data_IF_345603742896
#
_entry.id   IF_345603742896
#
_cell.length_a   1.000
_cell.length_b   1.000
_cell.length_c   1.000
_cell.angle_alpha   90.00
_cell.angle_beta   90.00
_cell.angle_gamma   90.00
#
_symmetry.space_group_name_H-M   'P 1'
#
loop_
_entity.id
_entity.type
_entity.pdbx_description
1 polymer ?
#
# COMPACT_ATOMS: atom_id res chain seq x y z
N UNK A 1 -22.69 60.46 25.72
CA UNK A 1 -23.96 60.91 26.30
C UNK A 1 -24.83 59.33 25.99
N UNK A 2 -25.33 59.12 27.17
CA UNK A 2 -26.42 57.58 27.22
C UNK A 2 -26.40 56.82 26.53
N UNK A 3 -25.91 55.92 27.22
CA UNK A 3 -26.23 55.10 28.83
C UNK A 3 -26.93 53.33 28.68
N UNK A 4 -26.58 52.42 29.13
CA UNK A 4 -26.64 51.22 29.57
C UNK A 4 -28.18 50.89 29.43
N UNK A 5 -28.61 49.15 28.86
CA UNK A 5 -29.39 48.95 30.10
C UNK A 5 -29.32 47.46 29.66
N UNK A 6 -28.70 46.65 31.27
CA UNK A 6 -28.73 45.08 31.56
C UNK A 6 -30.55 44.63 31.56
N UNK A 7 -30.49 43.48 30.65
CA UNK A 7 -31.30 42.65 31.24
C UNK A 7 -30.74 40.89 30.82
N UNK A 8 -30.24 40.59 31.62
CA UNK A 8 -30.19 39.02 32.21
C UNK A 8 -31.83 38.11 31.75
N UNK A 9 -31.41 36.79 30.85
CA UNK A 9 -32.49 36.11 31.50
C UNK A 9 -31.62 34.54 30.72
N UNK A 10 -31.09 33.94 32.14
CA UNK A 10 -30.81 32.82 32.36
C UNK A 10 -31.77 31.72 31.57
N UNK A 11 -31.67 30.49 30.43
CA UNK A 11 -32.51 29.33 30.46
C UNK A 11 -31.15 28.58 30.31
N UNK A 12 -31.32 27.64 31.14
CA UNK A 12 -29.80 26.38 30.76
C UNK A 12 -30.86 25.47 29.92
N UNK A 13 -30.22 24.91 29.08
CA UNK A 13 -30.78 24.03 28.57
C UNK A 13 -29.69 23.04 28.26
N UNK A 14 -29.73 21.93 29.16
CA UNK A 14 -28.63 20.75 28.71
C UNK A 14 -28.86 20.00 27.82
N UNK A 15 -28.50 20.28 26.88
CA UNK A 15 -28.62 18.70 25.28
C UNK A 15 -26.81 17.89 26.04
N UNK A 16 -27.22 17.17 26.49
CA UNK A 16 -26.45 15.82 26.43
C UNK A 16 -26.77 15.18 25.06
N UNK A 17 -25.62 15.44 23.97
CA UNK A 17 -25.77 14.35 23.03
C UNK A 17 -24.65 13.30 23.23
N UNK A 18 -24.94 12.28 23.78
CA UNK A 18 -24.27 10.71 24.12
C UNK A 18 -24.11 10.52 22.77
N UNK A 19 -22.91 9.77 22.15
CA UNK A 19 -22.96 9.48 20.87
C UNK A 19 -23.22 7.94 20.93
N UNK A 20 -24.44 7.88 19.77
CA UNK A 20 -25.03 6.38 19.84
C UNK A 20 -24.51 5.66 19.06
N UNK A 21 -23.71 4.95 19.95
CA UNK A 21 -22.93 3.83 19.32
C UNK A 21 -24.34 2.87 18.73
N UNK A 22 -24.07 2.76 17.19
CA UNK A 22 -24.69 1.58 16.73
C UNK A 22 -23.94 0.74 16.61
N UNK A 23 -24.53 -0.59 17.73
CA UNK A 23 -24.04 -1.88 18.05
C UNK A 23 -25.21 -2.69 16.63
N UNK A 24 -24.64 -2.64 15.30
CA UNK A 24 -24.79 -3.37 14.41
C UNK A 24 -24.64 -4.92 14.76
N UNK A 25 -26.26 -5.94 15.73
CA UNK A 25 -26.28 -6.74 15.92
C UNK A 25 -26.29 -7.98 14.57
N UNK A 26 -26.05 -8.34 14.24
CA UNK A 26 -25.37 -9.12 13.30
C UNK A 26 -26.07 -10.88 13.99
N UNK A 27 -27.15 -11.47 13.12
CA UNK A 27 -27.55 -12.74 13.77
C UNK A 27 -26.53 -13.75 13.77
N UNK A 28 -26.16 -14.23 14.77
CA UNK A 28 -25.42 -14.99 15.62
C UNK A 28 -25.68 -16.62 15.32
N UNK A 29 -24.75 -16.71 13.81
CA UNK A 29 -24.85 -18.23 13.30
C UNK A 29 -23.47 -18.90 14.34
N UNK A 30 -24.14 -20.02 14.81
CA UNK A 30 -23.14 -20.85 15.64
C UNK A 30 -22.08 -20.80 14.84
N UNK A 31 -20.76 -20.85 15.40
CA UNK A 31 -19.39 -21.55 15.08
C UNK A 31 -19.52 -23.31 13.77
N UNK A 32 -19.55 -23.46 13.32
CA UNK A 32 -19.13 -24.64 12.50
C UNK A 32 -17.93 -24.86 12.00
N UNK A 33 -17.08 -25.36 13.27
CA UNK A 33 -15.78 -26.06 13.01
C UNK A 33 -15.97 -26.86 11.51
N UNK A 34 -15.19 -26.63 10.55
CA UNK A 34 -14.57 -26.82 9.30
C UNK A 34 -12.98 -28.00 9.52
N UNK A 35 -13.28 -29.36 10.02
CA UNK A 35 -11.94 -30.05 10.25
C UNK A 35 -11.05 -30.42 8.90
N UNK A 36 -10.62 -29.95 8.51
CA UNK A 36 -9.90 -30.42 7.13
C UNK A 36 -9.29 -31.65 7.60
N UNK A 37 -9.26 -32.73 7.30
CA UNK A 37 -8.85 -34.13 7.14
C UNK A 37 -7.55 -34.16 6.00
N UNK A 38 -6.34 -33.66 6.75
CA UNK A 38 -5.17 -33.75 5.82
C UNK A 38 -4.78 -35.64 5.30
N UNK A 39 -5.13 -35.99 3.70
CA UNK A 39 -4.78 -37.02 3.10
C UNK A 39 -3.21 -36.52 2.71
N UNK A 40 -2.34 -37.66 2.94
CA UNK A 40 -0.65 -37.74 2.82
C UNK A 40 -0.96 -38.52 1.51
N UNK A 41 -0.49 -38.21 0.38
CA UNK A 41 -0.27 -38.46 -0.80
C UNK A 41 1.71 -39.13 -0.62
N UNK A 42 2.02 -40.19 -0.64
CA UNK A 42 3.08 -40.97 -0.89
C UNK A 42 3.82 -40.27 -2.02
N UNK A 43 5.18 -40.96 -2.00
CA UNK A 43 5.86 -40.24 -3.32
C UNK A 43 5.77 -41.29 -4.71
N UNK A 44 5.75 -40.17 -5.65
CA UNK A 44 5.70 -40.70 -7.04
C UNK A 44 7.33 -40.57 -7.54
N UNK A 45 7.68 -41.82 -7.42
CA UNK A 45 8.95 -42.19 -8.42
C UNK A 45 8.82 -40.94 -9.97
N UNK A 46 9.49 -39.68 -10.70
CA UNK A 46 9.34 -39.71 -11.60
C UNK A 46 10.88 -40.09 -12.48
N UNK A 47 10.96 -40.61 -14.08
CA UNK A 47 12.24 -40.85 -14.64
C UNK A 47 12.61 -40.01 -15.37
N UNK A 48 13.66 -40.08 -14.57
CA UNK A 48 14.68 -38.67 -15.84
C UNK A 48 14.97 -39.45 -17.25
N UNK A 49 14.45 -38.65 -18.40
CA UNK A 49 14.85 -38.50 -19.74
C UNK A 49 15.98 -38.35 -19.75
N UNK A 50 17.19 -38.43 -20.67
CA UNK A 50 18.65 -38.05 -20.63
C UNK A 50 18.47 -37.47 -22.41
N UNK A 51 19.01 -36.60 -22.87
CA UNK A 51 18.56 -36.13 -23.91
C UNK A 51 20.00 -35.30 -23.81
N UNK A 52 20.84 -36.36 -24.64
CA UNK A 52 22.57 -36.07 -25.36
C UNK A 52 22.69 -35.33 -27.08
N UNK A 53 23.10 -34.33 -26.46
CA UNK A 53 22.89 -32.89 -27.45
C UNK A 53 24.55 -33.25 -27.97
N UNK A 54 24.82 -33.14 -29.33
CA UNK A 54 26.30 -33.64 -30.18
C UNK A 54 26.99 -32.28 -30.47
N UNK A 55 28.04 -32.54 -30.24
CA UNK A 55 29.28 -31.29 -30.52
C UNK A 55 29.47 -31.62 -31.46
N UNK A 56 29.49 -30.58 -32.63
CA UNK A 56 30.40 -30.44 -34.00
C UNK A 56 31.43 -29.39 -33.91
N UNK A 57 32.92 -29.99 -33.93
CA UNK A 57 34.21 -29.10 -33.93
C UNK A 57 34.42 -29.09 -35.19
N UNK A 58 34.45 -28.00 -35.64
CA UNK A 58 35.35 -27.36 -36.69
C UNK A 58 36.35 -26.31 -36.59
N UNK A 59 37.53 -26.27 -36.47
CA UNK A 59 38.88 -26.56 -37.41
C UNK A 59 39.45 -25.37 -37.31
N UNK A 60 40.35 -24.71 -37.08
CA UNK A 60 41.81 -23.81 -37.19
C UNK A 60 42.23 -23.47 -38.15
N UNK A 61 42.78 -22.39 -38.67
CA UNK A 61 43.68 -21.85 -38.79
C UNK A 61 44.32 -20.30 -38.88
N UNK A 62 45.77 -19.99 -38.32
CA UNK A 62 45.52 -18.86 -37.74
C UNK A 62 46.15 -17.52 -38.46
N UNK A 63 45.91 -16.00 -38.15
CA UNK A 63 47.05 -15.05 -38.65
C UNK A 63 47.04 -13.77 -38.02
N UNK A 64 48.30 -13.31 -37.36
CA UNK A 64 48.80 -12.22 -37.08
C UNK A 64 48.00 -11.59 -35.94
N UNK A 65 49.47 -11.02 -35.40
CA UNK A 65 49.14 -9.89 -34.28
C UNK A 65 48.60 -8.53 -34.79
N UNK A 66 48.08 -8.05 -33.67
CA UNK A 66 47.68 -6.57 -33.58
C UNK A 66 47.82 -6.44 -31.94
N UNK A 67 48.61 -5.13 -31.06
CA UNK A 67 48.93 -4.55 -30.16
C UNK A 67 47.95 -4.87 -29.14
N UNK A 68 47.85 -5.41 -27.96
CA UNK A 68 47.30 -5.01 -27.06
C UNK A 68 47.23 -3.32 -26.37
N UNK A 69 45.72 -2.48 -26.66
CA UNK A 69 45.79 -1.82 -26.53
C UNK A 69 44.58 -2.12 -24.98
N UNK A 70 44.98 -1.49 -23.77
CA UNK A 70 43.97 -1.46 -22.65
C UNK A 70 42.96 -1.35 -23.10
N UNK A 71 41.23 -2.06 -23.59
CA UNK A 71 40.37 -0.95 -22.83
C UNK A 71 40.21 -1.15 -22.05
N UNK A 72 40.25 0.19 -21.43
CA UNK A 72 39.47 0.45 -20.11
C UNK A 72 38.47 -0.15 -20.20
N UNK A 73 37.30 -0.37 -19.13
CA UNK A 73 36.24 -0.98 -19.02
C UNK A 73 34.85 -0.06 -19.19
N UNK A 74 33.59 -0.20 -19.68
CA UNK A 74 32.45 0.69 -19.22
C UNK A 74 32.57 0.90 -18.10
N UNK A 75 33.10 2.19 -17.85
CA UNK A 75 32.49 3.03 -17.08
C UNK A 75 31.15 3.51 -17.25
N UNK A 76 29.64 3.11 -16.56
CA UNK A 76 28.58 2.74 -16.83
C UNK A 76 28.31 4.41 -17.16
N UNK A 77 27.87 4.57 -18.09
CA UNK A 77 27.57 6.13 -19.14
C UNK A 77 26.10 5.90 -17.90
N UNK A 78 25.99 6.37 -17.28
CA UNK A 78 24.28 7.21 -16.44
C UNK A 78 23.62 8.25 -18.02
N UNK A 79 22.49 7.54 -17.78
CA UNK A 79 21.49 7.97 -19.09
C UNK A 79 21.82 9.68 -18.56
N UNK A 80 22.16 9.77 -19.97
CA UNK A 80 21.84 11.87 -20.60
C UNK A 80 20.28 12.52 -20.88
N UNK A 81 19.39 11.51 -19.72
CA UNK A 81 18.14 11.44 -20.64
C UNK A 81 17.10 11.59 -18.86
N UNK A 82 16.31 12.15 -18.42
CA UNK A 82 15.30 12.16 -17.63
C UNK A 82 14.79 10.98 -18.02
N UNK A 83 14.62 10.02 -16.71
CA UNK A 83 13.34 8.94 -16.97
C UNK A 83 12.32 9.05 -15.93
N UNK A 84 11.55 8.52 -16.58
CA UNK A 84 10.00 8.50 -16.05
C UNK A 84 9.66 7.11 -15.61
N UNK A 85 8.41 6.96 -14.17
CA UNK A 85 8.07 5.77 -13.69
C UNK A 85 7.04 6.26 -12.31
N UNK A 86 6.04 5.38 -12.44
CA UNK A 86 4.78 5.31 -11.70
C UNK A 86 5.12 4.95 -10.80
N UNK A 87 4.29 5.30 -9.58
CA UNK A 87 4.26 4.43 -8.10
C UNK A 87 2.29 4.67 -7.98
N UNK A 88 1.98 3.71 -7.61
CA UNK A 88 0.42 3.71 -7.17
C UNK A 88 -0.11 2.79 -5.60
N UNK A 89 -0.98 2.79 -5.54
CA UNK A 89 -1.80 2.40 -4.24
C UNK A 89 -3.21 2.15 -4.59
N UNK A 90 -3.75 1.17 -4.29
CA UNK A 90 -5.28 1.02 -4.50
C UNK A 90 -6.02 0.54 -2.95
N UNK A 91 -6.33 1.40 -2.01
CA UNK A 91 -6.82 1.04 -0.65
C UNK A 91 -6.36 -0.17 -0.03
N UNK A 92 -7.74 -0.26 1.19
CA UNK A 92 -7.95 -1.46 1.96
C UNK A 92 -7.77 -2.96 1.23
N UNK A 93 -6.82 -3.91 1.47
CA UNK A 93 -7.83 -5.46 1.76
C UNK A 93 -8.03 -6.01 2.75
N UNK A 94 -9.68 -5.65 2.88
CA UNK A 94 -10.11 -6.41 3.72
C UNK A 94 -10.71 -7.89 3.70
N UNK A 95 -10.42 -9.04 4.35
CA UNK A 95 -10.85 -10.08 4.35
C UNK A 95 -12.13 -10.52 5.08
N UNK A 96 -13.21 -9.84 4.84
CA UNK A 96 -14.42 -10.08 4.98
C UNK A 96 -14.82 -11.78 4.99
N UNK A 97 -15.49 -12.06 6.10
CA UNK A 97 -16.08 -13.41 5.80
C UNK A 97 -16.97 -13.79 4.75
N UNK A 98 -17.34 -13.05 3.99
CA UNK A 98 -18.15 -13.23 2.98
C UNK A 98 -17.22 -13.34 1.84
N UNK A 99 -16.08 -12.25 1.46
CA UNK A 99 -15.22 -12.34 0.50
C UNK A 99 -14.63 -13.25 0.47
N UNK A 100 -14.09 -14.41 2.14
CA UNK A 100 -13.43 -15.34 1.61
C UNK A 100 -14.26 -16.49 1.76
N UNK A 101 -15.18 -16.55 1.77
CA UNK A 101 -16.33 -17.35 1.26
C UNK A 101 -16.85 -17.58 0.11
N UNK A 102 -16.65 -16.55 -0.60
CA UNK A 102 -16.63 -16.42 -2.58
C UNK A 102 -14.83 -16.82 -2.89
N UNK A 103 -13.94 -17.15 -2.43
CA UNK A 103 -12.72 -17.42 -3.08
C UNK A 103 -12.74 -19.19 -3.24
N UNK A 104 -12.12 -20.01 -4.05
CA UNK A 104 -11.93 -21.20 -4.25
C UNK A 104 -11.76 -21.63 -3.02
N UNK A 105 -12.96 -22.59 -2.03
CA UNK A 105 -12.67 -23.37 -1.27
C UNK A 105 -12.32 -22.38 0.46
N UNK A 106 -13.11 -21.49 0.38
CA UNK A 106 -12.33 -20.26 1.48
C UNK A 106 -10.85 -20.51 1.50
N UNK A 107 -10.13 -20.50 0.39
CA UNK A 107 -8.53 -20.39 0.89
C UNK A 107 -7.84 -18.89 0.82
N UNK A 108 -8.71 -18.07 0.21
CA UNK A 108 -8.58 -16.93 0.47
C UNK A 108 -7.49 -16.49 -0.65
N UNK A 109 -7.77 -17.13 -1.72
CA UNK A 109 -7.22 -16.81 -2.97
C UNK A 109 -8.11 -15.70 -3.83
N UNK A 110 -8.36 -14.68 -3.61
CA UNK A 110 -8.89 -13.46 -4.19
C UNK A 110 -7.67 -13.43 -5.71
N UNK A 111 -7.24 -14.18 -6.10
CA UNK A 111 -6.87 -13.60 -7.50
C UNK A 111 -7.95 -13.55 -8.32
N UNK A 112 -9.58 -14.41 -8.90
CA UNK A 112 -10.15 -14.80 -9.68
C UNK A 112 -10.83 -13.05 -9.54
N UNK A 113 -10.77 -12.91 -7.83
CA UNK A 113 -11.76 -11.68 -7.78
C UNK A 113 -11.19 -10.16 -8.39
N UNK A 114 -10.05 -10.03 -8.01
CA UNK A 114 -9.67 -8.45 -9.03
C UNK A 114 -8.59 -8.97 -9.77
N UNK A 115 -9.17 -9.76 -10.51
CA UNK A 115 -8.87 -10.28 -12.17
C UNK A 115 -9.16 -8.69 -13.20
N UNK A 116 -10.10 -8.21 -12.39
CA UNK A 116 -10.10 -6.83 -13.48
C UNK A 116 -9.36 -5.69 -13.40
N UNK A 117 -8.52 -5.73 -12.29
CA UNK A 117 -7.61 -4.98 -11.76
C UNK A 117 -6.41 -5.19 -11.66
N UNK A 118 -6.11 -6.44 -12.52
CA UNK A 118 -4.57 -6.47 -12.26
C UNK A 118 -3.86 -6.06 -13.80
N UNK A 119 -4.27 -6.11 -14.92
CA UNK A 119 -3.44 -5.17 -16.62
C UNK A 119 -3.31 -3.41 -15.52
N UNK A 120 -4.44 -3.49 -14.59
CA UNK A 120 -4.02 -1.40 -14.49
C UNK A 120 -2.80 -1.85 -12.77
N UNK A 121 -2.76 -2.37 -11.82
CA UNK A 121 -1.76 -3.00 -11.24
C UNK A 121 -0.49 -3.40 -11.83
N UNK A 122 -0.12 -4.23 -13.06
CA UNK A 122 0.70 -4.77 -13.28
C UNK A 122 1.51 -3.51 -14.38
N UNK A 123 0.42 -2.55 -14.88
CA UNK A 123 0.97 -1.75 -15.46
C UNK A 123 2.01 -0.39 -14.91
N UNK A 124 1.90 -0.47 -13.46
CA UNK A 124 2.35 0.32 -12.63
C UNK A 124 3.95 -0.26 -13.05
N UNK A 125 4.58 0.80 -12.45
CA UNK A 125 6.25 0.58 -12.23
C UNK A 125 6.46 0.31 -10.53
N UNK A 126 5.68 0.70 -9.47
CA UNK A 126 5.65 0.18 -8.31
C UNK A 126 4.43 0.01 -7.83
N UNK A 127 3.84 -1.11 -7.35
CA UNK A 127 2.03 -1.05 -7.04
C UNK A 127 2.53 -1.52 -5.15
N UNK A 128 2.10 -0.70 -5.01
CA UNK A 128 1.77 -0.72 -3.48
C UNK A 128 0.28 -1.48 -2.84
N UNK A 129 0.19 -1.86 -2.24
CA UNK A 129 -0.98 -2.60 -1.12
C UNK A 129 -1.71 -2.05 -0.25
N UNK A 130 -2.74 -2.03 0.80
CA UNK A 130 -3.19 -1.68 1.86
C UNK A 130 -3.50 -3.11 2.43
N UNK A 131 -2.02 -3.43 3.25
CA UNK A 131 -2.92 -4.95 3.79
C UNK A 131 -3.45 -4.73 5.30
N UNK A 132 -5.08 -4.21 4.83
CA UNK A 132 -5.44 -4.00 6.32
C UNK A 132 -5.76 -4.89 7.35
N UNK A 133 -5.88 -5.80 7.14
CA UNK A 133 -6.10 -7.40 8.42
C UNK A 133 -4.67 -7.65 8.35
N UNK A 134 -4.56 -8.29 9.59
CA UNK A 134 -3.69 -9.27 9.60
C UNK A 134 -3.59 -10.98 9.19
N UNK A 135 -2.74 -11.50 8.94
CA UNK A 135 -2.89 -13.07 8.62
C UNK A 135 -3.33 -13.76 10.09
N UNK A 136 -3.83 -14.60 10.20
CA UNK A 136 -4.31 -15.93 11.19
C UNK A 136 -3.20 -16.36 11.47
N UNK A 137 -2.14 -16.75 12.94
CA UNK A 137 -1.33 -17.43 13.07
C UNK A 137 -1.59 -18.89 13.05
N UNK A 138 -2.77 -19.03 14.02
CA UNK A 138 -3.11 -20.47 13.83
C UNK A 138 -4.19 -21.02 13.18
N UNK A 139 -4.23 -20.42 11.98
CA UNK A 139 -5.30 -20.92 10.69
C UNK A 139 -6.41 -20.56 10.76
N UNK A 140 -7.14 -19.75 12.02
CA UNK A 140 -8.36 -20.00 12.87
C UNK A 140 -8.87 -18.34 11.88
N UNK A 141 -9.51 -18.16 10.55
CA UNK A 141 -10.07 -17.06 9.94
C UNK A 141 -11.42 -16.94 10.31
N UNK A 142 -11.12 -15.56 10.88
CA UNK A 142 -12.00 -14.53 11.42
C UNK A 142 -12.62 -12.53 10.36
N UNK A 143 -13.40 -12.76 10.83
CA UNK A 143 -13.89 -11.11 9.98
C UNK A 143 -14.00 -10.42 11.22
N UNK A 144 -14.60 -8.85 10.93
CA UNK A 144 -15.02 -8.07 11.17
C UNK A 144 -16.02 -8.66 13.05
N UNK A 145 -15.34 -8.42 14.21
CA UNK A 145 -14.72 -6.86 14.50
C UNK A 145 -12.97 -7.17 14.78
N UNK A 146 -12.73 -8.07 14.60
CA UNK A 146 -10.90 -9.46 15.08
C UNK A 146 -11.12 -9.80 13.75
N UNK A 147 -9.91 -9.22 13.20
CA UNK A 147 -9.60 -10.05 11.67
C UNK A 147 -8.79 -10.96 11.66
N UNK A 148 -8.71 -11.92 11.20
CA UNK A 148 -7.18 -13.02 10.80
C UNK A 148 -7.84 -13.75 9.30
N UNK A 149 -6.90 -13.44 8.64
CA UNK A 149 -7.18 -13.35 7.09
C UNK A 149 -5.86 -14.90 6.78
N UNK A 150 -6.49 -15.59 5.44
CA UNK A 150 -5.86 -17.06 5.32
C UNK A 150 -4.50 -16.15 4.40
N UNK A 151 -3.29 -16.80 4.73
CA UNK A 151 -1.39 -16.00 3.68
C UNK A 151 -1.84 -16.38 2.38
N UNK A 152 -2.89 -17.00 2.07
CA UNK A 152 -3.50 -17.42 0.57
C UNK A 152 -3.58 -15.88 -0.27
N UNK A 153 -4.24 -14.85 0.66
CA UNK A 153 -4.53 -13.29 0.32
C UNK A 153 -3.48 -12.72 -0.17
N UNK A 154 -2.15 -13.26 0.35
CA UNK A 154 -0.76 -12.47 -0.24
C UNK A 154 -0.49 -13.04 -1.16
N UNK A 155 -0.51 -14.22 -1.25
CA UNK A 155 0.04 -14.81 -2.54
C UNK A 155 -0.87 -14.39 -3.82
N UNK A 156 -2.33 -14.38 -3.96
CA UNK A 156 -2.95 -13.70 -4.31
C UNK A 156 -2.71 -12.26 -4.91
N UNK A 157 -1.80 -11.58 -4.03
CA UNK A 157 -1.66 -10.07 -4.41
C UNK A 157 -0.70 -9.97 -5.24
N UNK A 158 0.45 -10.83 -4.64
CA UNK A 158 1.48 -11.34 -5.56
C UNK A 158 1.52 -11.29 -7.08
N UNK A 159 0.66 -12.65 -7.14
CA UNK A 159 0.04 -12.91 -8.43
C UNK A 159 -0.56 -11.71 -9.24
N UNK A 160 -0.90 -11.25 -8.33
CA UNK A 160 -2.43 -9.82 -8.85
C UNK A 160 -0.92 -8.29 -9.29
N UNK A 161 0.35 -8.55 -9.40
CA UNK A 161 1.15 -7.79 -9.55
C UNK A 161 1.29 -6.66 -8.78
N UNK A 162 1.21 -6.74 -7.09
CA UNK A 162 1.35 -5.85 -6.25
C UNK A 162 2.99 -6.31 -5.69
N UNK A 163 3.86 -5.48 -5.40
CA UNK A 163 5.32 -5.02 -5.52
C UNK A 163 5.31 -5.19 -3.65
N UNK A 164 4.40 -4.49 -2.98
CA UNK A 164 5.02 -4.56 -1.45
C UNK A 164 3.13 -4.17 -1.16
N UNK A 165 3.37 -3.90 0.31
CA UNK A 165 2.30 -3.72 1.36
C UNK A 165 2.53 -2.44 2.07
N UNK A 166 1.54 -1.45 2.69
CA UNK A 166 1.47 -1.10 3.28
C UNK A 166 0.52 -1.74 4.91
N UNK A 167 1.67 -2.01 6.03
CA UNK A 167 0.83 -3.05 7.00
C UNK A 167 0.36 -2.24 8.36
N UNK A 168 0.84 -0.99 8.74
CA UNK A 168 0.28 -0.69 9.65
C UNK A 168 -1.56 -0.03 9.58
N UNK A 169 -2.26 -0.50 10.27
CA UNK A 169 -3.79 -0.27 9.78
C UNK A 169 -4.18 -0.45 11.38
N UNK A 170 -5.33 -0.07 11.59
CA UNK A 170 -6.18 -0.25 12.72
C UNK A 170 -6.37 -1.74 13.83
N UNK A 171 -6.55 -2.42 12.22
CA UNK A 171 -6.66 -3.98 12.50
C UNK A 171 -5.41 -4.75 12.70
N UNK A 172 -3.70 -3.99 12.42
CA UNK A 172 -2.72 -4.65 12.69
C UNK A 172 -2.13 -5.36 13.58
N UNK A 173 -3.05 -5.51 15.27
CA UNK A 173 -3.22 -5.65 16.25
C UNK A 173 -3.95 -6.91 16.65
N UNK A 174 -5.33 -7.38 15.72
CA UNK A 174 -6.17 -8.21 15.63
C UNK A 174 -6.01 -9.76 16.48
N UNK A 175 -4.45 -9.85 15.88
CA UNK A 175 -3.98 -11.40 16.22
C UNK A 175 -2.52 -11.34 17.32
N UNK A 176 -2.73 -9.97 17.90
CA UNK A 176 -1.22 -9.83 18.43
C UNK A 176 -0.55 -10.02 17.86
N UNK A 177 1.25 -10.20 18.52
CA UNK A 177 2.24 -10.02 18.09
C UNK A 177 2.65 -11.18 16.94
N UNK A 178 2.05 -12.31 17.49
CA UNK A 178 1.37 -13.59 16.28
C UNK A 178 0.85 -13.31 14.98
N UNK A 179 0.14 -12.02 14.87
CA UNK A 179 -0.45 -12.18 13.82
C UNK A 179 0.69 -11.07 12.76
N UNK A 180 1.29 -10.38 13.82
CA UNK A 180 2.35 -9.70 12.61
C UNK A 180 3.15 -10.16 12.07
N UNK A 181 3.72 -10.94 13.12
CA UNK A 181 5.01 -12.06 12.39
C UNK A 181 4.46 -12.72 11.51
N UNK A 182 3.53 -13.18 11.32
CA UNK A 182 2.58 -14.30 10.30
C UNK A 182 2.20 -13.50 9.01
N UNK A 183 1.97 -12.09 9.11
CA UNK A 183 1.53 -11.10 8.09
C UNK A 183 2.95 -10.84 7.14
N UNK A 184 3.96 -10.31 8.07
CA UNK A 184 5.38 -10.51 7.36
C UNK A 184 5.73 -11.54 6.63
N UNK A 185 5.95 -12.54 7.36
CA UNK A 185 6.68 -14.07 7.07
C UNK A 185 5.60 -14.53 5.94
N UNK A 186 4.20 -13.91 5.49
CA UNK A 186 3.62 -14.25 4.27
C UNK A 186 4.17 -13.37 3.44
N UNK A 187 4.19 -12.17 3.07
CA UNK A 187 4.44 -10.93 2.35
C UNK A 187 5.96 -11.50 2.45
N UNK A 188 7.26 -11.58 2.78
CA UNK A 188 8.09 -12.35 2.69
C UNK A 188 8.53 -13.62 2.09
N UNK A 189 7.41 -14.16 2.21
CA UNK A 189 7.71 -15.58 1.41
C UNK A 189 7.04 -15.47 -0.09
N UNK A 190 6.60 -14.41 -0.30
CA UNK A 190 5.54 -14.33 -1.73
C UNK A 190 7.10 -13.28 -2.86
N UNK A 191 7.74 -12.15 -1.80
CA UNK A 191 8.59 -11.76 -2.17
C UNK A 191 8.30 -10.18 -2.39
N UNK A 192 6.97 -9.83 -1.51
CA UNK A 192 6.47 -8.67 -1.40
C UNK A 192 7.12 -7.62 -0.35
N UNK A 193 7.64 -6.45 -0.34
CA UNK A 193 8.25 -6.01 0.38
C UNK A 193 6.69 -4.93 1.57
N UNK A 194 7.58 -4.86 2.24
CA UNK A 194 6.11 -3.94 3.80
C UNK A 194 6.79 -3.05 4.47
N UNK A 195 5.81 -2.53 4.67
CA UNK A 195 6.08 -1.06 5.81
C UNK A 195 5.13 -1.29 6.46
N UNK A 196 5.29 -0.20 8.25
CA UNK A 196 4.49 0.13 8.99
C UNK A 196 4.17 -0.72 10.01
N UNK A 197 4.83 -2.39 10.28
CA UNK A 197 5.05 -3.40 11.26
C UNK A 197 5.77 -4.02 11.50
N UNK A 198 6.49 -4.39 12.47
CA UNK A 198 7.41 -5.15 12.66
C UNK A 198 8.06 -6.19 13.95
N UNK A 199 9.25 -7.02 13.46
CA UNK A 199 8.82 -8.31 14.34
C UNK A 199 10.04 -7.78 15.60
N UNK A 200 10.91 -6.56 15.50
CA UNK A 200 11.65 -6.35 16.62
C UNK A 200 11.82 -4.92 16.65
N UNK A 201 12.83 -4.64 17.82
CA UNK A 201 13.20 -3.18 17.91
C UNK A 201 14.02 -2.77 17.16
N UNK A 202 15.04 -3.78 16.75
CA UNK A 202 15.75 -3.64 15.93
C UNK A 202 15.31 -3.13 14.72
N UNK A 203 14.58 -4.20 13.81
CA UNK A 203 13.25 -3.61 12.54
C UNK A 203 12.79 -2.57 13.04
N UNK A 204 12.25 -1.80 13.70
CA UNK A 204 11.20 -0.73 13.96
C UNK A 204 12.21 0.46 14.33
N UNK A 205 13.01 0.40 14.82
CA UNK A 205 14.49 1.28 14.32
C UNK A 205 14.60 1.99 12.88
N UNK A 206 13.95 1.38 12.26
CA UNK A 206 14.48 1.60 10.42
C UNK A 206 12.97 1.16 10.05
N UNK A 207 11.94 2.47 10.27
CA UNK A 207 10.25 2.42 9.88
C UNK A 207 10.47 2.58 8.24
N UNK A 208 10.99 2.06 7.57
CA UNK A 208 10.88 1.77 6.21
C UNK A 208 11.52 0.58 5.07
N UNK A 209 10.56 0.54 3.84
CA UNK A 209 10.97 -0.37 2.76
C UNK A 209 11.61 0.47 2.06
N UNK A 210 12.10 -0.23 0.91
CA UNK A 210 13.08 0.68 -0.17
C UNK A 210 12.52 -0.43 -1.26
N UNK A 211 12.65 -0.01 -2.34
CA UNK A 211 12.54 -0.45 -3.62
C UNK A 211 13.46 0.29 -4.85
N UNK A 212 13.98 -0.91 -4.98
CA UNK A 212 14.77 -0.47 -6.16
C UNK A 212 14.29 -0.09 -7.75
N UNK A 213 14.49 0.60 -8.61
CA UNK A 213 13.95 0.67 -10.34
C UNK A 213 14.55 0.91 -10.89
N UNK A 214 15.26 -0.17 -11.99
CA UNK A 214 16.22 0.08 -12.75
C UNK A 214 15.42 0.93 -13.77
N UNK A 215 16.05 1.84 -14.51
CA UNK A 215 15.55 3.14 -15.27
C UNK A 215 16.03 3.72 -15.93
N UNK A 216 16.38 3.50 -17.40
CA UNK A 216 17.29 4.64 -18.25
C UNK A 216 18.88 3.82 -17.64
N UNK A 217 19.21 3.13 -17.90
CA UNK A 217 20.35 2.46 -16.74
C UNK A 217 20.93 2.83 -15.65
N UNK A 218 19.69 3.73 -15.00
CA UNK A 218 20.08 4.14 -13.51
C UNK A 218 19.23 3.36 -12.67
N UNK A 219 19.36 3.50 -11.04
CA UNK A 219 18.21 2.75 -10.56
C UNK A 219 18.02 4.22 -9.45
N UNK A 220 16.87 3.85 -9.72
CA UNK A 220 16.00 4.89 -8.45
C UNK A 220 15.02 4.30 -7.27
N UNK A 221 15.66 4.60 -6.40
CA UNK A 221 15.37 4.16 -4.92
C UNK A 221 13.72 5.05 -4.00
N UNK A 222 12.74 4.28 -4.26
CA UNK A 222 11.32 4.59 -3.47
C UNK A 222 11.54 3.96 -2.58
N UNK A 223 11.65 5.32 -1.34
CA UNK A 223 10.86 4.22 0.08
C UNK A 223 9.74 4.53 0.49
N UNK A 224 9.05 3.87 0.97
CA UNK A 224 7.73 3.55 1.78
C UNK A 224 7.84 3.52 3.15
N UNK A 225 7.15 4.13 3.80
CA UNK A 225 6.61 4.55 5.06
C UNK A 225 5.12 4.32 5.46
N UNK A 226 4.61 3.58 5.98
CA UNK A 226 3.53 3.27 6.87
C UNK A 226 2.79 3.88 8.43
N UNK A 227 2.01 4.05 8.28
CA UNK A 227 1.57 4.20 9.75
C UNK A 227 -0.06 4.28 9.86
N UNK A 228 -0.25 4.24 11.10
CA UNK A 228 -2.09 4.12 11.33
C UNK A 228 -2.43 4.97 13.01
N UNK A 229 -3.68 5.73 12.80
CA UNK A 229 -4.35 6.60 13.56
C UNK A 229 -4.40 5.51 15.50
N UNK A 230 -4.48 4.74 15.19
CA UNK A 230 -5.14 4.03 16.39
C UNK A 230 -5.00 2.53 16.36
N UNK A 231 -5.32 1.31 16.83
CA UNK A 231 -5.49 -0.23 17.03
C UNK A 231 -6.78 -0.41 17.45
N UNK A 232 -7.90 -0.11 17.01
CA UNK A 232 -9.38 0.15 17.68
C UNK A 232 -9.62 -0.53 19.27
N UNK A 233 -8.83 0.25 19.87
CA UNK A 233 -8.89 0.63 21.24
C UNK A 233 -7.89 -0.50 22.23
N UNK A 234 -7.39 -1.49 21.03
CA UNK A 234 -6.25 -2.69 21.65
C UNK A 234 -4.61 -1.75 22.09
N UNK A 235 -4.25 -2.63 22.73
CA UNK A 235 -2.40 -2.15 22.80
C UNK A 235 -1.82 -2.34 21.67
N UNK A 236 -0.20 -1.76 21.24
CA UNK A 236 0.32 -2.44 20.06
C UNK A 236 1.23 -3.21 21.54
N UNK A 237 1.30 -5.04 20.86
CA UNK A 237 1.63 -6.02 21.76
C UNK A 237 3.00 -5.89 22.53
N UNK A 238 3.71 -5.25 21.56
CA UNK A 238 4.86 -5.10 22.01
C UNK A 238 5.70 -3.63 22.30
N UNK A 239 4.74 -2.89 22.05
CA UNK A 239 4.82 -1.33 22.18
C UNK A 239 6.03 -0.70 21.11
N UNK A 240 6.60 -1.54 20.24
CA UNK A 240 7.05 -1.17 19.11
C UNK A 240 7.02 -2.09 17.35
N UNK A 241 6.06 -2.97 17.68
CA UNK A 241 5.39 -3.67 16.34
C UNK A 241 4.44 -3.19 15.78
N UNK A 242 3.94 -1.85 15.91
CA UNK A 242 2.90 -0.84 14.88
C UNK A 242 3.51 0.75 14.85
N UNK A 243 3.51 0.84 13.64
CA UNK A 243 3.97 2.48 13.36
C UNK A 243 2.85 2.98 13.59
N UNK A 244 2.50 4.52 14.43
CA UNK A 244 1.36 5.00 14.78
C UNK A 244 2.17 6.58 13.93
N UNK A 245 0.68 7.21 13.74
CA UNK A 245 0.87 8.45 13.27
C UNK A 245 1.06 9.45 14.04
N UNK A 246 2.65 9.70 13.59
CA UNK A 246 3.67 10.71 14.58
C UNK A 246 4.32 11.58 13.30
N UNK A 247 4.35 12.82 13.13
CA UNK A 247 4.68 13.35 11.95
C UNK A 247 6.15 13.20 11.95
N UNK A 248 6.48 13.71 13.74
CA UNK A 248 8.05 13.81 13.80
C UNK A 248 9.00 12.70 13.51
N UNK A 249 8.09 11.14 13.95
CA UNK A 249 8.81 10.04 13.71
C UNK A 249 9.01 9.42 12.43
N UNK A 250 7.88 10.01 11.35
CA UNK A 250 7.33 10.32 10.01
C UNK A 250 9.00 11.04 9.56
N UNK A 251 8.77 12.26 9.62
CA UNK A 251 9.98 12.95 9.50
C UNK A 251 11.73 12.81 9.55
N UNK A 252 11.27 11.82 10.85
CA UNK A 252 13.23 11.55 10.88
C UNK A 252 12.94 10.10 10.45
N UNK A 253 12.28 9.49 9.88
CA UNK A 253 12.09 8.08 8.90
C UNK A 253 12.32 8.29 7.69
N UNK A 254 11.56 9.48 6.55
CA UNK A 254 12.26 10.08 5.69
C UNK A 254 13.25 10.06 5.59
N UNK A 255 13.79 10.88 6.44
CA UNK A 255 15.34 11.70 6.57
C UNK A 255 16.58 10.40 6.78
N UNK A 256 15.51 9.60 7.26
CA UNK A 256 16.85 7.98 7.22
C UNK A 256 16.50 7.57 6.08
N UNK A 257 15.59 7.28 5.79
CA UNK A 257 15.25 6.83 3.70
C UNK A 257 16.59 7.45 3.12
N UNK A 258 16.23 8.50 2.97
CA UNK A 258 17.19 9.51 1.71
C UNK A 258 18.76 9.29 2.03
N UNK A 259 19.16 9.20 3.54
CA UNK A 259 20.58 9.16 3.52
C UNK A 259 20.35 7.52 3.52
N UNK A 260 19.46 6.44 3.73
CA UNK A 260 19.87 5.07 2.87
C UNK A 260 19.68 5.19 1.45
N UNK A 261 19.52 6.27 1.05
CA UNK A 261 19.76 6.01 -0.68
C UNK A 261 18.10 6.40 -1.59
N UNK A 262 17.39 6.77 -1.14
CA UNK A 262 15.99 6.97 -1.40
C UNK A 262 16.09 8.11 -2.21
N UNK A 263 15.19 8.34 -3.12
CA UNK A 263 15.25 9.64 -4.32
C UNK A 263 13.43 10.05 -3.65
N UNK A 264 12.41 9.01 -3.43
CA UNK A 264 11.71 9.41 -3.32
C UNK A 264 11.06 8.79 -2.11
N UNK A 265 9.94 9.42 -1.61
CA UNK A 265 9.19 8.99 0.07
C UNK A 265 7.82 9.15 -0.26
N UNK A 266 7.41 8.13 0.01
CA UNK A 266 5.91 7.62 0.26
C UNK A 266 5.26 7.13 1.54
N UNK A 267 4.48 7.79 1.61
CA UNK A 267 3.66 7.78 3.07
C UNK A 267 2.69 7.67 2.44
N UNK A 268 2.19 5.91 3.75
CA UNK A 268 0.62 5.86 3.82
C UNK A 268 0.47 5.69 5.15
N UNK A 269 -0.67 6.41 5.25
CA UNK A 269 -1.41 6.60 6.28
C UNK A 269 -2.93 6.11 6.58
N UNK A 270 -3.32 5.18 7.69
CA UNK A 270 -4.56 4.95 8.18
C UNK A 270 -5.21 6.41 8.83
N UNK A 271 -6.12 6.72 8.54
CA UNK A 271 -6.32 8.00 9.19
C UNK A 271 -7.60 9.04 8.72
N UNK A 272 -8.43 9.42 9.32
CA UNK A 272 -9.90 9.91 9.22
C UNK A 272 -11.03 9.26 10.00
N UNK A 273 -12.20 9.66 9.26
CA UNK A 273 -13.48 9.49 9.65
C UNK A 273 -13.96 8.67 8.42
N UNK A 274 -14.41 6.80 9.17
CA UNK A 274 -14.90 6.24 8.40
C UNK A 274 -16.58 6.28 7.79
N UNK A 275 -16.06 6.11 6.27
CA UNK A 275 -17.81 6.68 5.42
C UNK A 275 -17.89 8.16 5.08
N UNK A 276 -16.97 8.86 5.26
CA UNK A 276 -16.62 10.10 5.10
C UNK A 276 -16.00 10.61 3.80
N UNK A 277 -16.19 11.06 2.50
CA UNK A 277 -16.01 11.30 1.49
C UNK A 277 -15.57 12.35 1.18
N UNK A 278 -15.89 13.28 2.12
CA UNK A 278 -15.03 14.62 2.45
C UNK A 278 -13.66 14.33 3.65
N UNK A 279 -12.41 14.51 3.00
CA UNK A 279 -11.91 14.56 4.34
C UNK A 279 -11.98 15.68 5.76
N UNK A 280 -12.08 15.41 6.88
CA UNK A 280 -11.89 15.79 8.30
C UNK A 280 -10.62 16.88 8.22
N UNK A 281 -10.84 17.54 9.56
CA UNK A 281 -9.69 18.18 9.81
C UNK A 281 -8.73 18.07 10.01
N UNK A 282 -8.65 16.20 10.59
CA UNK A 282 -7.34 15.84 11.49
C UNK A 282 -6.65 14.92 10.17
N UNK A 283 -7.30 14.86 9.15
CA UNK A 283 -6.77 14.36 7.86
C UNK A 283 -6.13 15.73 7.05
N UNK A 284 -6.54 16.47 7.23
CA UNK A 284 -6.34 17.83 6.42
C UNK A 284 -4.87 18.54 7.11
N UNK A 285 -5.01 18.72 8.47
CA UNK A 285 -4.15 19.02 9.10
C UNK A 285 -2.90 18.30 9.01
N UNK A 286 -2.96 16.77 9.35
CA UNK A 286 -2.02 15.83 9.58
C UNK A 286 -1.07 15.68 7.94
N UNK A 287 -1.57 16.19 6.77
CA UNK A 287 -1.26 16.23 5.42
C UNK A 287 -0.07 17.36 5.63
N UNK A 288 -0.98 18.63 5.93
CA UNK A 288 -0.22 19.52 5.17
C UNK A 288 1.09 19.33 6.53
N UNK A 289 1.00 18.89 8.11
CA UNK A 289 2.23 19.26 8.53
C UNK A 289 3.09 18.21 8.01
N UNK A 290 2.87 16.75 7.12
CA UNK A 290 3.78 15.85 6.27
C UNK A 290 4.39 16.98 5.54
N UNK A 291 3.77 17.85 4.51
CA UNK A 291 3.85 18.42 3.36
C UNK A 291 5.32 19.62 4.09
N UNK A 292 4.91 20.65 5.05
CA UNK A 292 5.91 20.75 5.58
C UNK A 292 6.97 20.76 6.32
N UNK A 293 6.61 18.99 6.66
CA UNK A 293 8.39 18.72 7.01
C UNK A 293 9.03 18.69 5.88
N UNK A 294 9.00 18.77 4.70
CA UNK A 294 9.87 18.94 3.56
C UNK A 294 10.47 17.84 3.37
N UNK A 295 9.96 16.60 3.84
CA UNK A 295 10.53 15.34 3.77
C UNK A 295 9.79 14.28 2.93
N UNK A 296 8.49 14.50 2.48
CA UNK A 296 7.30 13.45 1.92
C UNK A 296 7.45 14.05 0.87
N UNK A 297 7.05 13.54 -0.27
CA UNK A 297 7.07 13.85 -1.56
C UNK A 297 5.76 12.85 -2.21
N UNK A 298 4.90 11.91 -1.54
CA UNK A 298 3.56 11.79 -2.02
C UNK A 298 3.18 11.06 -0.30
N UNK A 299 1.89 11.66 -0.52
CA UNK A 299 0.35 11.04 0.85
C UNK A 299 0.02 10.13 0.34
N UNK A 300 -0.36 8.59 0.63
CA UNK A 300 -1.56 7.86 0.20
C UNK A 300 -2.06 7.57 1.65
N UNK A 301 -3.77 8.26 1.77
CA UNK A 301 -4.76 8.35 2.57
C UNK A 301 -5.44 6.58 2.54
N UNK A 302 -5.60 6.03 3.77
CA UNK A 302 -6.55 4.69 4.10
C UNK A 302 -7.28 5.09 5.27
N UNK A 303 -8.06 4.01 5.58
CA UNK A 303 -9.42 3.85 6.90
C UNK A 303 -10.73 4.75 6.29
N UNK A 304 -11.17 5.54 5.84
CA UNK A 304 -12.14 6.44 6.02
C UNK A 304 -13.07 4.84 4.74
N UNK A 305 -12.63 4.06 3.67
CA UNK A 305 -12.92 2.62 3.57
C UNK A 305 -13.78 3.67 2.13
N UNK A 306 -13.91 4.52 1.81
CA UNK A 306 -14.84 5.35 0.66
C UNK A 306 -13.61 6.37 -0.41
N UNK A 307 -13.53 6.24 -1.39
CA UNK A 307 -13.22 7.19 -1.92
C UNK A 307 -13.04 8.73 -1.55
N UNK A 308 -11.66 9.39 -1.21
CA UNK A 308 -12.19 10.48 -0.88
C UNK A 308 -10.92 11.51 -1.92
N UNK A 309 -11.29 13.01 -2.51
CA UNK A 309 -10.48 13.93 -3.45
C UNK A 309 -8.48 13.59 -3.25
N UNK A 310 -8.46 13.89 -3.84
CA UNK A 310 -6.52 13.98 -4.29
C UNK A 310 -6.41 15.59 -4.20
N UNK A 311 -5.42 16.13 -4.30
CA UNK A 311 -4.32 17.44 -4.04
C UNK A 311 -3.17 17.74 -4.16
N UNK A 312 -2.69 18.80 -4.87
CA UNK A 312 -1.20 18.83 -4.39
C UNK A 312 -0.84 20.22 -3.32
N UNK A 313 -0.61 19.99 -2.39
CA UNK A 313 -0.29 21.03 -1.05
C UNK A 313 1.11 21.94 -0.86
N UNK A 314 0.62 22.91 -0.98
CA UNK A 314 2.00 23.65 -0.47
C UNK A 314 3.36 23.11 0.53
N UNK A 315 4.12 23.12 0.10
CA UNK A 315 5.70 22.19 0.95
C UNK A 315 5.99 21.34 0.15
N UNK A 316 6.48 20.04 1.01
CA UNK A 316 6.67 19.05 -0.04
C UNK A 316 8.20 18.87 -0.26
N UNK A 317 9.08 18.45 -0.57
CA UNK A 317 10.43 18.34 -0.91
C UNK A 317 11.03 19.35 -1.78
N UNK A 318 11.81 20.24 -1.21
CA UNK A 318 12.50 21.42 -1.64
C UNK A 318 11.05 22.77 -2.24
N UNK A 319 10.41 22.21 -1.14
CA UNK A 319 9.34 23.14 -1.60
C UNK A 319 8.39 22.74 -3.21
N UNK A 320 8.49 22.03 -3.76
CA UNK A 320 8.10 21.53 -4.94
C UNK A 320 6.34 21.21 -4.64
N UNK A 321 5.76 21.04 -4.03
CA UNK A 321 4.54 20.74 -3.19
C UNK A 321 4.55 19.37 -2.55
N UNK A 322 3.80 18.92 -2.30
CA UNK A 322 3.57 16.98 -1.89
C UNK A 322 2.35 16.71 -2.03
N UNK A 323 1.70 15.40 -3.20
CA UNK A 323 0.50 15.00 -3.98
C UNK A 323 0.03 14.26 -2.56
N UNK A 324 -0.91 14.35 -2.35
CA UNK A 324 -2.10 13.78 -1.50
C UNK A 324 -3.13 12.77 -1.95
N UNK A 325 -3.32 11.74 -1.96
CA UNK A 325 -5.06 11.20 -1.73
C UNK A 325 -5.30 11.09 -0.70
N UNK A 326 -6.37 11.50 -0.12
CA UNK A 326 -6.69 11.36 1.11
C UNK A 326 -7.07 10.36 1.43
N UNK A 327 -7.83 9.41 0.54
CA UNK A 327 -8.68 7.75 0.68
C UNK A 327 -8.81 6.94 -0.71
N UNK A 328 -8.02 5.90 -0.95
CA UNK A 328 -8.36 5.15 -2.35
C UNK A 328 -9.67 4.20 -1.75
N UNK A 329 -10.03 4.16 -0.78
CA UNK A 329 -11.53 3.23 -0.72
C UNK A 329 -10.70 1.84 -0.16
N UNK A 330 -11.77 0.86 -0.46
CA UNK A 330 -11.56 -0.10 -0.28
C UNK A 330 -11.19 -1.03 -1.58
N UNK A 331 -9.99 -1.83 -1.88
CA UNK A 331 -9.47 -2.47 -2.99
C UNK A 331 -10.41 -3.73 -3.36
N UNK A 332 -10.84 -4.65 -1.79
CA UNK A 332 -11.80 -5.67 -1.97
C UNK A 332 -12.31 -5.64 -0.48
N UNK A 333 -13.83 -5.73 -0.17
CA UNK A 333 -14.42 -5.68 0.68
C UNK A 333 -15.42 -6.51 1.06
N UNK A 334 -16.44 -6.74 1.89
CA UNK A 334 -18.08 -6.76 1.92
C UNK A 334 -18.79 -5.92 2.10
N UNK A 335 -18.13 -4.41 2.35
CA UNK A 335 -18.66 -3.27 2.95
C UNK A 335 -19.67 -2.86 2.00
N UNK A 336 -20.96 -1.92 2.42
CA UNK A 336 -21.68 -1.70 1.22
C UNK A 336 -22.35 -0.73 1.61
N UNK A 337 -23.35 0.12 0.57
CA UNK A 337 -24.23 1.59 1.77
C UNK A 337 -25.06 1.39 2.63
N UNK A 338 -25.57 0.01 2.32
CA UNK A 338 -26.28 0.17 3.30
C UNK A 338 -26.13 -0.34 4.81
N UNK A 339 -24.80 -0.09 4.84
CA UNK A 339 -24.30 -0.74 6.25
C UNK A 339 -23.42 0.37 6.81
N UNK A 340 -22.50 0.89 5.58
CA UNK A 340 -21.23 1.83 5.30
C UNK A 340 -21.40 3.07 4.78
N UNK A 341 -22.49 3.17 4.63
CA UNK A 341 -22.74 4.55 3.63
C UNK A 341 -22.30 4.59 1.97
N UNK A 342 -22.41 5.33 1.35
CA UNK A 342 -21.90 6.05 0.14
C UNK A 342 -20.65 5.27 -0.43
N UNK A 343 -20.56 4.78 -1.35
CA UNK A 343 -19.06 4.52 -1.91
C UNK A 343 -18.32 3.53 -1.00
N UNK A 344 -19.08 2.66 -0.41
CA UNK A 344 -17.87 1.59 0.30
C UNK A 344 -18.00 1.02 -0.57
N UNK A 345 -18.67 0.50 -1.54
CA UNK A 345 -18.05 -0.44 -2.51
C UNK A 345 -17.49 -0.23 -3.75
N UNK A 346 -17.13 0.64 -3.50
CA UNK A 346 -16.34 1.80 -4.83
C UNK A 346 -14.59 1.70 -3.92
N UNK A 347 -13.56 2.02 -5.38
CA UNK A 347 -12.68 1.96 -5.19
C UNK A 347 -11.79 3.14 -6.23
N UNK A 348 -10.70 3.30 -6.07
CA UNK A 348 -9.88 4.05 -6.70
C UNK A 348 -8.29 3.67 -6.97
N UNK A 349 -8.31 2.89 -7.85
CA UNK A 349 -6.38 3.02 -7.85
C UNK A 349 -5.51 4.41 -8.27
N UNK A 350 -5.15 4.36 -7.23
CA UNK A 350 -4.22 6.08 -7.50
C UNK A 350 -2.62 5.71 -7.73
N UNK A 351 -2.26 6.55 -8.76
CA UNK A 351 -0.86 6.79 -8.92
C UNK A 351 -0.33 8.45 -9.27
N UNK A 352 0.93 8.20 -9.07
CA UNK A 352 1.58 9.45 -9.54
C UNK A 352 2.55 8.94 -10.18
N UNK A 353 2.85 10.20 -11.59
CA UNK A 353 3.77 10.13 -12.67
C UNK A 353 5.20 10.79 -12.23
N UNK A 354 6.22 10.17 -11.82
CA UNK A 354 7.40 10.83 -11.75
C UNK A 354 7.99 10.69 -12.15
N UNK A 355 9.19 12.01 -12.34
CA UNK A 355 10.45 11.93 -13.07
C UNK A 355 11.47 11.92 -12.40
N UNK A 356 12.85 10.98 -12.75
CA UNK A 356 14.17 11.49 -11.79
C UNK A 356 14.82 11.88 -13.26
N UNK A 357 15.43 13.00 -12.58
CA UNK A 357 16.02 14.06 -13.67
C UNK A 357 17.21 13.67 -13.80
N UNK A 358 18.50 14.10 -14.91
CA UNK A 358 19.92 13.75 -14.54
C UNK A 358 20.44 14.38 -13.67
N UNK A 359 20.22 15.53 -13.17
CA UNK A 359 20.55 15.85 -11.71
C UNK A 359 20.59 15.40 -10.43
N UNK A 360 19.80 13.99 -10.94
CA UNK A 360 19.19 13.35 -9.40
C UNK A 360 18.33 13.93 -8.36
N UNK A 361 17.76 15.02 -9.06
CA UNK A 361 16.45 15.41 -8.73
C UNK A 361 15.25 14.32 -8.74
N UNK A 362 14.23 14.81 -8.38
CA UNK A 362 12.69 13.83 -8.29
C UNK A 362 11.94 14.57 -8.45
N UNK A 363 10.96 14.60 -8.98
CA UNK A 363 9.45 15.26 -9.11
C UNK A 363 8.61 14.45 -9.08
N UNK A 364 7.04 14.74 -8.57
CA UNK A 364 6.39 14.04 -8.83
C UNK A 364 5.36 15.03 -9.84
N UNK A 365 4.65 15.02 -10.70
CA UNK A 365 4.52 15.44 -12.17
C UNK A 365 2.74 15.49 -11.46
N UNK A 366 2.36 14.27 -11.76
CA UNK A 366 0.72 14.43 -11.31
C UNK A 366 0.43 13.69 -11.00
N UNK A 367 -0.77 13.48 -10.39
CA UNK A 367 -1.73 11.71 -9.65
C UNK A 367 -2.67 11.75 -10.71
N UNK A 368 -2.80 10.18 -10.81
CA UNK A 368 -3.53 9.88 -11.83
C UNK A 368 -4.71 9.25 -10.95
N UNK A 369 -5.95 8.73 -11.29
CA UNK A 369 -6.81 7.51 -10.67
C UNK A 369 -7.27 6.89 -11.77
N UNK A 370 -7.89 5.53 -11.81
CA UNK A 370 -8.96 4.75 -11.97
C UNK A 370 -9.68 4.12 -10.95
N UNK A 371 -11.11 4.40 -11.34
CA UNK A 371 -12.05 3.78 -10.64
C UNK A 371 -12.36 2.29 -10.89
N UNK A 372 -12.85 1.97 -9.69
CA UNK A 372 -13.74 0.48 -9.66
C UNK A 372 -14.95 0.24 -8.56
N UNK A 373 -15.08 -1.36 -8.30
CA UNK A 373 -16.23 -1.13 -7.72
C UNK A 373 -16.22 -2.69 -7.40
N UNK A 374 -16.82 -2.93 -6.41
CA UNK A 374 -17.09 -4.51 -5.74
C UNK A 374 -18.53 -4.62 -6.11
N UNK A 375 -18.81 -5.84 -6.98
CA UNK A 375 -19.69 -6.60 -7.00
C UNK A 375 -20.00 -7.37 -6.59
N UNK A 376 -20.70 -7.09 -5.57
CA UNK A 376 -21.24 -8.28 -4.78
C UNK A 376 -21.72 -9.67 -4.44
N UNK A 377 -22.91 -9.11 -5.33
CA UNK A 377 -23.74 -10.22 -5.82
C UNK A 377 -22.81 -11.61 -6.83
N UNK A 378 -21.93 -10.84 -7.70
CA UNK A 378 -21.25 -11.73 -8.76
C UNK A 378 -20.21 -12.27 -7.79
N UNK A 379 -20.13 -12.44 -6.55
CA UNK A 379 -18.86 -13.30 -5.38
C UNK A 379 -17.81 -12.12 -5.28
N UNK A 380 -18.31 -10.74 -4.78
CA UNK A 380 -17.44 -9.95 -4.69
C UNK A 380 -16.04 -9.70 -6.15
N UNK A 381 -16.43 -9.54 -7.12
CA UNK A 381 -16.01 -9.30 -8.27
C UNK A 381 -15.40 -8.08 -8.19
N UNK A 382 -14.24 -7.40 -8.04
CA UNK A 382 -13.82 -5.85 -8.37
C UNK A 382 -13.88 -6.02 -10.05
N UNK A 383 -14.66 -4.70 -10.36
CA UNK A 383 -15.10 -4.65 -11.67
C UNK A 383 -14.52 -2.82 -12.22
N UNK A 384 -14.08 -2.78 -13.37
CA UNK A 384 -14.13 -1.31 -13.73
C UNK A 384 -15.12 -0.76 -14.02
N UNK A 385 -15.12 0.26 -13.23
CA UNK A 385 -16.80 1.41 -12.79
C UNK A 385 -16.59 1.67 -14.21
N UNK A 386 -15.48 2.60 -14.74
CA UNK A 386 -15.22 3.47 -15.84
C UNK A 386 -16.07 2.40 -17.26
N UNK A 387 -15.33 1.36 -17.55
CA UNK A 387 -15.69 0.16 -18.81
C UNK A 387 -17.43 0.01 -18.36
N UNK A 388 -17.61 -0.22 -17.07
CA UNK A 388 -18.95 -0.36 -16.99
C UNK A 388 -20.06 0.43 -16.96
N UNK A 389 -19.84 2.07 -16.57
CA UNK A 389 -20.60 3.11 -16.88
C UNK A 389 -20.46 3.48 -18.62
N UNK A 390 -19.33 3.16 -19.12
CA UNK A 390 -19.42 3.14 -21.06
C UNK A 390 -20.36 1.73 -21.31
N UNK A 391 -20.80 1.48 -20.79
CA UNK A 391 -21.43 -0.03 -21.51
C UNK A 391 -20.75 -1.29 -21.40
N UNK A 392 -19.74 -1.34 -20.84
CA UNK A 392 -18.96 -2.96 -20.80
C UNK A 392 -20.12 -3.81 -20.24
N UNK A 393 -20.53 -4.98 -20.35
CA UNK A 393 -21.10 -5.82 -19.69
C UNK A 393 -20.39 -7.39 -19.32
N UNK A 394 -19.62 -7.24 -18.49
CA UNK A 394 -18.80 -8.78 -18.49
C UNK A 394 -20.10 -9.81 -17.75
N UNK A 395 -19.53 -10.68 -18.08
CA UNK A 395 -20.54 -11.99 -17.81
C UNK A 395 -20.58 -12.30 -16.61
N UNK A 396 -21.39 -12.79 -15.52
CA UNK A 396 -21.93 -12.87 -14.00
C UNK A 396 -21.72 -11.14 -13.67
N UNK A 397 -21.78 -10.19 -14.45
CA UNK A 397 -22.02 -9.12 -14.14
C UNK A 397 -23.93 -8.89 -13.12
N UNK A 398 -23.65 -8.70 -11.80
CA UNK A 398 -25.01 -8.79 -11.22
C UNK A 398 -25.73 -6.99 -10.61
N UNK A 399 -24.42 -6.09 -10.91
CA UNK A 399 -24.87 -4.91 -10.58
C UNK A 399 -25.68 -4.50 -12.04
N UNK A 400 -26.83 -3.16 -11.70
CA UNK A 400 -27.78 -2.95 -12.98
C UNK A 400 -27.42 -1.48 -13.82
N UNK A 401 -28.00 -0.96 -14.33
CA UNK A 401 -27.97 0.21 -15.31
C UNK A 401 -27.31 0.92 -13.89
N UNK A 402 -29.08 1.35 -13.22
CA UNK A 402 -29.53 2.00 -12.35
C UNK A 402 -28.24 2.45 -11.44
N UNK A 403 -27.94 1.29 -10.75
CA UNK A 403 -27.21 1.05 -9.71
C UNK A 403 -25.17 1.23 -10.22
N UNK A 404 -24.64 1.09 -11.40
CA UNK A 404 -23.46 1.57 -11.58
C UNK A 404 -23.52 3.41 -11.59
N UNK A 405 -24.78 3.33 -12.58
CA UNK A 405 -25.11 5.01 -12.97
C UNK A 405 -24.87 5.47 -11.50
N UNK A 406 -25.42 5.04 -10.37
CA UNK A 406 -25.26 5.75 -9.34
C UNK A 406 -23.78 5.91 -8.82
N UNK A 407 -23.22 4.67 -8.34
CA UNK A 407 -22.16 4.31 -8.23
C UNK A 407 -20.74 5.55 -8.38
N UNK A 408 -21.37 5.59 -9.83
CA UNK A 408 -20.63 6.46 -11.10
C UNK A 408 -20.73 8.03 -11.08
N UNK A 409 -22.08 7.93 -10.97
CA UNK A 409 -22.08 10.06 -10.43
C UNK A 409 -22.25 10.23 -9.08
N UNK A 410 -21.82 9.38 -8.05
CA UNK A 410 -21.82 10.16 -6.74
C UNK A 410 -19.93 9.85 -7.10
N UNK A 411 -19.33 9.17 -7.52
CA UNK A 411 -18.15 9.55 -7.35
C UNK A 411 -17.21 10.54 -7.92
N UNK A 412 -17.95 10.73 -9.03
CA UNK A 412 -17.68 11.88 -10.08
C UNK A 412 -18.13 13.14 -9.42
N UNK A 413 -19.65 13.29 -9.07
CA UNK A 413 -19.29 14.59 -7.94
C UNK A 413 -18.79 14.85 -6.55
N UNK A 414 -18.73 14.05 -6.02
CA UNK A 414 -18.28 13.81 -4.72
C UNK A 414 -17.03 14.25 -4.27
N UNK A 415 -16.15 13.37 -5.62
CA UNK A 415 -14.66 13.08 -5.31
C UNK A 415 -14.02 14.25 -6.50
N UNK A 416 -14.00 15.38 -6.08
CA UNK A 416 -13.64 16.64 -6.81
C UNK A 416 -11.90 16.90 -6.54
N UNK A 417 -11.40 16.71 -7.35
CA UNK A 417 -9.53 16.61 -6.99
C UNK A 417 -8.95 16.92 -8.15
N UNK A 418 -7.64 17.65 -7.64
CA UNK A 418 -6.65 17.75 -8.80
C UNK A 418 -6.24 17.15 -9.33
N UNK A 419 -6.24 15.49 -9.50
CA UNK A 419 -5.80 14.45 -10.27
C UNK A 419 -6.78 14.42 -11.47
N UNK A 420 -5.95 13.36 -11.99
CA UNK A 420 -6.65 13.32 -14.00
C UNK A 420 -7.50 11.63 -13.57
N UNK A 421 -8.70 11.27 -13.72
CA UNK A 421 -9.13 10.31 -14.06
C UNK A 421 -8.53 9.46 -15.20
N UNK A 422 -8.05 8.02 -15.57
CA UNK A 422 -7.48 7.57 -16.56
C UNK A 422 -8.78 6.45 -16.59
N UNK A 423 -8.64 6.28 -18.06
CA UNK A 423 -9.48 4.86 -18.62
C UNK A 423 -8.60 3.67 -19.17
N UNK A 424 -7.57 4.10 -18.88
CA UNK A 424 -6.25 3.11 -19.34
C UNK A 424 -5.22 3.29 -18.67
N UNK A 425 -5.12 1.80 -18.85
CA UNK A 425 -4.02 1.27 -17.83
C UNK A 425 -2.62 2.06 -18.02
N UNK A 426 -1.98 2.38 -17.14
CA UNK A 426 -0.35 2.72 -17.57
C UNK A 426 0.04 1.52 -18.32
N UNK A 427 1.53 1.87 -17.80
CA UNK A 427 2.44 0.98 -18.94
C UNK A 427 3.39 1.11 -17.76
N UNK A 428 3.97 0.06 -17.80
CA UNK A 428 5.50 0.16 -16.76
C UNK A 428 6.57 0.24 -17.69
N UNK A 429 7.52 0.87 -17.25
CA UNK A 429 8.49 1.51 -17.88
C UNK A 429 10.24 0.83 -17.92
N UNK A 430 9.76 -0.14 -17.07
CA UNK A 430 11.11 -1.23 -16.85
C UNK A 430 10.58 -2.29 -16.36
N UNK A 431 11.30 -3.51 -15.88
CA UNK A 431 11.55 -4.34 -15.24
C UNK A 431 10.64 -4.10 -13.88
N UNK A 432 10.43 -5.18 -13.34
CA UNK A 432 9.58 -5.02 -12.00
C UNK A 432 10.77 -4.32 -11.09
N UNK A 433 10.36 -3.65 -9.87
CA UNK A 433 11.38 -3.55 -8.46
C UNK A 433 12.45 -4.85 -7.83
N UNK A 434 13.39 -4.81 -7.54
CA UNK A 434 14.22 -5.06 -6.74
C UNK A 434 13.76 -4.59 -5.28
N UNK A 435 13.59 -5.80 -4.84
CA UNK A 435 13.25 -5.36 -3.41
C UNK A 435 14.77 -5.57 -2.46
N UNK A 436 15.17 -5.10 -1.27
CA UNK A 436 16.33 -5.02 -0.73
C UNK A 436 15.47 -6.01 0.37
N UNK A 437 16.80 -6.82 1.36
CA UNK A 437 16.06 -7.86 2.16
C UNK A 437 16.07 -6.54 3.18
N UNK A 438 14.90 -7.28 4.44
CA UNK A 438 15.08 -6.16 5.34
C UNK A 438 16.52 -5.71 6.14
N UNK A 439 17.61 -6.82 6.36
CA UNK A 439 18.47 -6.70 6.36
C UNK A 439 19.18 -5.57 5.83
N UNK A 440 19.45 -5.51 4.99
CA UNK A 440 20.26 -4.67 3.65
C UNK A 440 19.50 -3.89 4.09
N UNK A 441 18.09 -3.18 4.24
CA UNK A 441 17.69 -1.75 4.60
C UNK A 441 18.06 -1.21 5.91
N UNK A 442 18.85 -2.38 6.73
CA UNK A 442 18.76 -2.15 7.95
C UNK A 442 20.35 -1.73 8.46
N UNK A 443 21.10 -2.03 7.47
CA UNK A 443 22.37 -2.15 7.36
C UNK A 443 22.85 -0.96 6.53
N UNK A 444 21.90 -0.26 5.26
CA UNK A 444 22.25 1.21 4.37
C UNK A 444 21.76 1.94 5.58
N UNK A 445 20.84 2.04 6.25
CA UNK A 445 20.00 3.15 7.16
C UNK A 445 21.37 3.13 8.68
N UNK A 446 21.82 2.44 8.85
CA UNK A 446 22.65 2.15 10.39
C UNK A 446 24.33 2.78 9.89
N UNK A 447 24.84 2.20 8.37
CA UNK A 447 25.69 3.03 7.67
C UNK A 447 25.49 4.84 7.56
N UNK A 448 24.81 5.35 7.53
CA UNK A 448 24.30 6.65 7.13
C UNK A 448 23.84 7.36 8.61
N UNK A 449 23.80 6.43 9.66
CA UNK A 449 23.52 7.15 11.03
C UNK A 449 24.58 6.83 11.88
N UNK A 450 25.62 6.46 12.15
CA UNK A 450 26.27 5.82 12.50
C UNK A 450 28.20 6.33 11.62
N UNK A 451 28.27 7.58 11.53
CA UNK A 451 29.37 7.12 9.85
C UNK A 451 30.67 6.59 11.32
N UNK A 452 31.39 5.54 10.35
CA UNK A 452 32.37 4.51 11.26
C UNK A 452 33.43 6.12 11.78
N UNK A 453 33.88 6.81 13.18
CA UNK A 453 34.46 7.69 13.67
C UNK A 453 34.20 8.32 14.34
N UNK A 454 33.41 8.46 15.19
CA UNK A 454 32.94 9.00 16.13
C UNK A 454 32.50 8.35 17.74
N UNK A 455 33.67 7.08 17.72
CA UNK A 455 33.80 6.53 19.04
C UNK A 455 34.29 8.12 19.90
N UNK A 456 33.43 8.47 20.98
CA UNK A 456 34.13 9.60 21.82
C UNK A 456 35.13 9.04 23.17
N UNK A 457 36.13 9.49 22.87
CA UNK A 457 37.30 9.03 23.92
C UNK A 457 36.68 9.43 25.30
N UNK A 458 36.25 8.54 25.60
CA UNK A 458 35.71 8.11 27.10
C UNK A 458 37.14 8.86 27.60
N UNK A 459 37.28 9.87 28.66
CA UNK A 459 38.15 10.73 29.30
C UNK A 459 38.33 9.84 30.42
N UNK A 460 38.96 8.89 30.89
CA UNK A 460 38.87 8.44 32.21
C UNK A 460 39.33 9.82 33.79
N UNK A 461 38.49 9.27 34.77
CA UNK A 461 38.77 10.71 35.55
C UNK A 461 40.21 9.72 36.55
N UNK A 462 40.15 11.13 36.37
CA UNK A 462 41.42 11.02 38.00
C UNK A 462 41.13 11.18 39.09
#
# INVERSE_FOLDING_TARGET
MYSSIFLSSSLAGSNNFAPRHHTAEYPSGSPRTVRVARRSRGPGLLTAAVLTASIVVAGCSPSSGQSLSAQSGPTGAGSSQDVRFTVGYAGDVLMHMPVLSSTPEASGDITDNVAAETPWVEGLDLALCGMEVPVAPDGVYSGFPTFGAPSEVVGALARSGWDGCATASNHSADRGEEGVVATLDALDSHGLGHAGTYRSREDASVPFALYELERGGRTVTVAQISTTMGLNGLDDPTGYSVSLNDVGAITKAAKAARAAGADLVVVHSQIGQEYETTPDKEQVSYAQDLADSGQVDIFFGAHPHVPQPAEKLPGGVKGKGMWVSYSAGNYISSQDESYCGPLSDVGQLVWADVTSHVDGSVSVDKLNWHPFTVDQGAGYKVRDLAALHNGERPAGLSLDEEEIERRWSMLTSDVKDASTMSTTPPKSTGPAPTIPSREEVIKRARTHLDPPGTASASSSPR
#
